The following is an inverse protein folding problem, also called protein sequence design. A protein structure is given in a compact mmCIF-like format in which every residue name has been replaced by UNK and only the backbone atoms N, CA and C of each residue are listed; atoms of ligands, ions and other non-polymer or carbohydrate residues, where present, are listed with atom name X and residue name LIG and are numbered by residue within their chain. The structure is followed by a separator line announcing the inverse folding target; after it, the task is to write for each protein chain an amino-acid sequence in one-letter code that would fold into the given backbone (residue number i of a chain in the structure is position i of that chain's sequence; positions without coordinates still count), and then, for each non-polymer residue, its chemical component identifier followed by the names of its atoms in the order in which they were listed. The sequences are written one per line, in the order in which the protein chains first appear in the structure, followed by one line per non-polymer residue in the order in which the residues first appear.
data_IF_430620804373
#
_entry.id   IF_430620804373
#
_cell.length_a   1.000
_cell.length_b   1.000
_cell.length_c   1.000
_cell.angle_alpha   90.00
_cell.angle_beta   90.00
_cell.angle_gamma   90.00
#
_symmetry.space_group_name_H-M   'P 1'
#
loop_
_entity.id
_entity.type
_entity.pdbx_description
1 polymer ?
#
# COMPACT_ATOMS: atom_id res chain seq x y z
N UNK A 1 47.97 0.84 30.62
CA UNK A 1 47.07 1.47 31.19
C UNK A 1 46.55 3.03 31.05
N UNK A 2 47.19 3.46 31.50
CA UNK A 2 47.33 5.29 31.23
C UNK A 2 46.76 5.61 30.04
N UNK A 3 46.79 4.90 29.06
CA UNK A 3 46.65 5.39 27.42
C UNK A 3 45.32 5.57 27.68
N UNK A 4 44.48 3.88 27.86
CA UNK A 4 43.27 3.59 28.14
C UNK A 4 42.46 4.87 28.99
N UNK A 5 43.06 4.81 29.98
CA UNK A 5 42.20 5.86 30.65
C UNK A 5 42.06 6.93 30.34
N UNK A 6 43.57 7.66 29.58
CA UNK A 6 43.09 9.43 28.67
C UNK A 6 42.45 9.36 27.15
N UNK A 7 41.91 8.04 26.82
CA UNK A 7 41.02 7.98 26.21
C UNK A 7 39.59 7.80 26.33
N UNK A 8 39.09 6.80 27.06
CA UNK A 8 37.98 7.33 27.95
C UNK A 8 37.74 8.26 28.26
N UNK A 9 38.40 8.77 28.84
CA UNK A 9 38.21 10.22 29.44
C UNK A 9 38.24 11.45 28.53
N UNK A 10 38.60 11.47 27.39
CA UNK A 10 38.43 12.21 26.35
C UNK A 10 37.26 12.28 25.25
N UNK A 11 36.71 10.62 25.56
CA UNK A 11 35.49 10.57 24.70
C UNK A 11 34.32 9.96 25.45
N UNK A 12 34.35 9.98 26.31
CA UNK A 12 33.15 9.31 27.54
C UNK A 12 32.08 9.81 27.34
N UNK A 13 31.76 10.83 26.40
CA UNK A 13 30.39 11.73 26.22
C UNK A 13 29.89 10.92 24.95
N UNK A 14 31.18 10.45 24.13
CA UNK A 14 30.39 10.05 22.89
C UNK A 14 30.12 8.83 23.41
N UNK A 15 31.11 7.67 24.23
CA UNK A 15 30.40 6.70 24.59
C UNK A 15 28.85 6.54 25.28
N UNK A 16 28.70 7.18 26.04
CA UNK A 16 27.81 7.33 26.60
C UNK A 16 26.25 8.20 25.86
N UNK A 17 26.27 8.85 24.81
CA UNK A 17 25.58 9.31 24.01
C UNK A 17 24.97 7.93 22.98
N UNK A 18 26.31 7.28 22.98
CA UNK A 18 26.09 6.03 21.50
C UNK A 18 25.43 5.18 21.84
N UNK A 19 26.07 4.65 23.63
CA UNK A 19 24.73 3.76 24.46
C UNK A 19 23.28 3.88 24.66
N UNK A 20 23.42 5.15 25.27
CA UNK A 20 21.96 5.66 25.15
C UNK A 20 21.06 5.77 23.99
N UNK A 21 21.61 5.93 23.04
CA UNK A 21 21.12 6.25 21.50
C UNK A 21 21.08 4.60 20.69
N UNK A 22 21.67 3.71 21.66
CA UNK A 22 21.81 2.00 21.30
C UNK A 22 19.96 1.78 22.09
N UNK A 23 20.55 1.75 22.91
CA UNK A 23 19.27 1.53 24.26
C UNK A 23 18.32 1.80 23.48
N UNK A 24 18.04 3.16 23.39
CA UNK A 24 16.53 3.55 23.07
C UNK A 24 16.34 2.85 22.04
N UNK A 25 17.23 2.51 21.07
CA UNK A 25 16.60 2.16 19.72
C UNK A 25 16.43 0.66 19.57
N UNK A 26 17.30 -0.19 20.73
CA UNK A 26 16.42 -1.49 21.13
C UNK A 26 15.10 -1.13 21.59
N UNK A 27 14.27 -0.39 22.66
CA UNK A 27 13.30 0.04 22.88
C UNK A 27 12.29 0.47 21.62
N UNK A 28 12.72 0.99 20.88
CA UNK A 28 11.91 1.31 19.68
C UNK A 28 11.58 -0.05 19.01
N UNK A 29 11.92 -0.80 18.57
CA UNK A 29 11.74 -2.25 18.21
C UNK A 29 10.70 -2.52 19.16
N UNK A 30 10.57 -2.99 20.83
CA UNK A 30 9.82 -3.24 21.20
C UNK A 30 8.70 -3.12 21.20
N UNK A 31 8.67 -1.65 21.21
CA UNK A 31 7.35 -0.57 21.55
C UNK A 31 6.55 -0.84 20.16
N UNK A 32 7.22 -1.40 18.45
CA UNK A 32 7.04 -1.32 17.51
C UNK A 32 6.39 -2.70 17.36
N UNK A 33 7.14 -3.82 17.89
CA UNK A 33 6.41 -4.86 18.54
C UNK A 33 5.37 -5.15 19.26
N UNK A 34 4.77 -4.57 20.16
CA UNK A 34 3.83 -4.20 21.02
C UNK A 34 2.58 -3.04 20.64
N UNK A 35 2.82 -2.66 19.01
CA UNK A 35 1.95 -1.92 18.31
C UNK A 35 1.47 -0.45 19.00
N UNK A 36 2.46 0.01 19.55
CA UNK A 36 2.68 1.27 20.46
C UNK A 36 3.55 2.23 19.89
N UNK A 37 2.61 2.24 18.58
CA UNK A 37 3.79 3.98 17.47
C UNK A 37 4.20 5.56 17.72
N UNK A 38 3.41 5.52 18.69
CA UNK A 38 3.51 6.72 19.84
C UNK A 38 4.51 6.85 20.38
N UNK A 39 5.45 5.78 21.38
CA UNK A 39 5.94 5.46 22.16
C UNK A 39 7.06 5.06 21.06
N UNK A 40 6.92 4.29 20.08
CA UNK A 40 7.98 4.04 19.63
C UNK A 40 8.74 5.38 18.65
N UNK A 41 7.81 5.75 18.17
CA UNK A 41 8.51 7.29 17.65
C UNK A 41 9.07 8.12 18.30
N UNK A 42 8.60 8.52 19.60
CA UNK A 42 9.46 9.07 20.81
C UNK A 42 10.37 8.62 20.93
N UNK A 43 10.78 7.77 21.44
CA UNK A 43 12.00 7.04 21.74
C UNK A 43 13.01 6.74 20.57
N UNK A 44 12.32 6.54 19.95
CA UNK A 44 13.55 6.76 18.60
C UNK A 44 13.98 8.03 18.13
N UNK A 45 13.25 9.25 18.31
CA UNK A 45 13.95 10.43 18.26
C UNK A 45 14.62 10.64 19.25
N UNK A 46 14.71 10.06 20.35
CA UNK A 46 15.89 10.32 21.56
C UNK A 46 16.93 9.22 21.28
N UNK A 47 16.87 8.35 20.88
CA UNK A 47 17.72 7.74 20.24
C UNK A 47 18.53 8.27 19.27
N UNK A 48 17.91 8.97 18.00
CA UNK A 48 18.41 9.64 17.18
C UNK A 48 18.78 10.92 17.69
N UNK A 49 18.79 11.30 18.38
CA UNK A 49 19.36 13.22 18.95
C UNK A 49 20.22 12.28 19.88
N UNK A 50 20.49 11.07 20.45
CA UNK A 50 21.78 10.70 21.47
C UNK A 50 23.08 10.61 20.23
N UNK A 51 22.69 9.52 19.66
CA UNK A 51 23.68 9.43 18.36
C UNK A 51 23.91 10.78 17.61
N UNK A 52 22.89 11.52 17.63
CA UNK A 52 23.44 13.22 16.70
C UNK A 52 24.27 13.88 18.12
N UNK A 53 24.21 13.65 19.28
CA UNK A 53 25.15 14.24 20.53
C UNK A 53 26.62 13.64 20.42
N UNK A 54 26.57 12.40 20.36
CA UNK A 54 27.75 11.43 20.70
C UNK A 54 28.44 11.77 18.82
N UNK A 55 27.92 12.62 18.19
CA UNK A 55 29.20 12.88 17.00
C UNK A 55 29.15 14.33 17.47
N UNK A 56 28.66 15.10 17.67
CA UNK A 56 28.41 16.78 18.14
C UNK A 56 29.41 17.18 18.79
N UNK A 57 29.85 16.07 19.90
CA UNK A 57 30.76 16.38 20.80
C UNK A 57 32.15 16.55 19.79
N UNK A 58 32.38 16.50 19.07
CA UNK A 58 33.63 16.46 17.48
C UNK A 58 33.91 18.30 17.35
N UNK A 59 32.81 18.96 17.80
CA UNK A 59 33.20 19.90 17.29
C UNK A 59 33.62 21.31 18.43
N UNK A 60 33.19 20.42 20.12
CA UNK A 60 33.66 21.51 20.63
C UNK A 60 35.34 21.74 20.82
N UNK A 61 36.20 21.43 20.17
CA UNK A 61 37.61 21.94 20.68
C UNK A 61 38.49 22.44 19.20
N UNK A 62 37.55 23.12 18.15
CA UNK A 62 38.46 23.56 17.11
C UNK A 62 37.92 25.20 17.41
N UNK A 63 38.19 26.03 18.39
CA UNK A 63 38.37 27.19 18.69
C UNK A 63 39.94 27.89 18.79
N UNK A 64 40.51 27.94 18.09
CA UNK A 64 42.34 28.52 18.11
C UNK A 64 42.91 29.10 16.84
N UNK A 65 43.01 29.20 15.79
CA UNK A 65 43.62 29.45 14.55
C UNK A 65 43.50 28.85 13.48
N UNK A 66 43.33 29.82 12.52
CA UNK A 66 42.91 30.47 10.88
C UNK A 66 42.60 29.23 10.01
N UNK A 67 42.13 28.40 10.31
CA UNK A 67 41.71 26.96 9.52
C UNK A 67 40.20 27.09 9.37
N UNK A 68 39.32 28.39 9.98
CA UNK A 68 37.96 28.18 10.10
C UNK A 68 37.33 28.88 8.94
N UNK A 69 37.84 29.16 7.22
CA UNK A 69 37.19 29.38 6.43
C UNK A 69 36.69 27.97 5.63
N UNK A 70 38.21 27.22 5.28
CA UNK A 70 38.46 26.40 4.50
C UNK A 70 37.64 24.83 4.98
N UNK A 71 37.87 24.62 6.48
CA UNK A 71 37.05 23.77 7.35
C UNK A 71 35.26 24.19 7.23
N UNK A 72 35.26 25.23 7.25
CA UNK A 72 33.68 25.77 7.16
C UNK A 72 32.91 25.25 6.22
N UNK A 73 33.52 25.49 4.72
CA UNK A 73 32.82 24.84 3.49
C UNK A 73 32.72 23.47 4.06
N UNK A 74 34.04 22.62 3.99
CA UNK A 74 33.30 21.01 4.38
C UNK A 74 33.24 20.75 5.36
N UNK A 75 32.79 21.41 6.43
CA UNK A 75 31.24 21.34 7.33
C UNK A 75 30.45 21.19 6.95
N UNK A 76 29.91 22.21 6.24
CA UNK A 76 28.29 22.34 5.68
C UNK A 76 28.41 21.35 4.62
N UNK A 77 29.33 20.70 3.70
CA UNK A 77 29.22 19.84 2.62
C UNK A 77 28.38 18.57 3.71
N UNK A 78 29.39 18.63 4.58
CA UNK A 78 29.71 16.92 5.40
C UNK A 78 28.02 16.59 6.07
N UNK A 79 27.46 18.09 6.79
CA UNK A 79 26.24 18.18 7.38
C UNK A 79 25.18 18.21 6.35
N UNK A 80 25.49 18.85 4.97
CA UNK A 80 23.97 18.80 3.89
C UNK A 80 24.35 17.21 3.89
N UNK A 81 25.70 16.07 3.49
CA UNK A 81 25.60 15.00 3.09
C UNK A 81 24.64 14.45 4.27
N UNK A 82 25.19 14.92 5.52
CA UNK A 82 24.10 14.16 6.52
C UNK A 82 22.79 14.26 6.37
N UNK A 83 22.65 15.57 6.15
CA UNK A 83 20.85 15.81 6.04
C UNK A 83 20.49 14.88 4.79
N UNK A 84 20.94 15.16 3.68
CA UNK A 84 20.58 14.09 2.65
C UNK A 84 20.77 12.24 2.77
N UNK A 85 21.68 12.04 3.50
CA UNK A 85 21.38 10.59 4.37
C UNK A 85 20.25 10.48 4.94
N UNK A 86 19.99 11.38 5.88
CA UNK A 86 19.17 11.47 6.85
C UNK A 86 17.70 11.49 5.82
N UNK A 87 17.02 12.46 5.28
CA UNK A 87 16.04 12.58 4.31
C UNK A 87 15.86 11.16 3.76
N UNK A 88 16.59 10.27 3.30
CA UNK A 88 16.63 9.22 2.93
C UNK A 88 16.20 7.98 3.73
N UNK A 89 16.85 8.68 4.97
CA UNK A 89 16.10 6.83 6.23
C UNK A 89 15.14 7.25 6.58
N UNK A 90 14.63 7.98 6.99
CA UNK A 90 13.55 8.69 6.91
C UNK A 90 12.10 8.58 6.05
N UNK A 91 12.60 8.68 5.00
CA UNK A 91 11.79 7.98 3.65
C UNK A 91 11.30 6.79 3.64
N UNK A 92 12.26 6.44 3.67
CA UNK A 92 12.07 4.56 3.78
C UNK A 92 11.44 4.28 5.22
N UNK A 93 11.68 5.18 6.55
CA UNK A 93 10.72 4.31 7.78
C UNK A 93 9.41 4.79 7.33
N UNK A 94 9.14 6.37 7.13
CA UNK A 94 7.84 6.94 6.52
C UNK A 94 7.10 5.90 5.54
N UNK A 95 7.62 5.51 4.37
CA UNK A 95 7.01 4.40 3.66
C UNK A 95 6.92 2.69 4.27
N UNK A 96 7.86 2.23 5.22
CA UNK A 96 7.22 1.02 5.87
C UNK A 96 6.27 0.87 6.68
N UNK A 97 6.07 2.42 7.47
CA UNK A 97 5.34 2.53 8.83
C UNK A 97 3.84 2.44 8.03
N UNK A 98 4.18 3.47 6.59
CA UNK A 98 2.60 3.33 6.23
C UNK A 98 2.08 2.25 5.47
N UNK A 99 2.90 1.65 4.52
CA UNK A 99 2.71 0.45 4.22
C UNK A 99 2.08 -0.72 5.17
N UNK A 100 2.81 -0.93 5.96
CA UNK A 100 2.57 -1.44 7.20
C UNK A 100 1.40 -1.52 7.52
N UNK A 101 1.20 -0.32 8.14
CA UNK A 101 -0.53 0.15 8.67
C UNK A 101 -1.51 -0.46 7.28
N UNK A 102 -1.16 0.24 6.06
CA UNK A 102 -2.17 -0.03 5.30
C UNK A 102 -1.94 -1.50 4.90
N UNK A 103 -1.38 -2.03 4.60
CA UNK A 103 -1.28 -3.65 4.93
C UNK A 103 -1.87 -4.57 5.73
N UNK A 104 -1.47 -4.58 6.59
CA UNK A 104 -2.19 -5.11 8.07
C UNK A 104 -3.28 -4.75 8.25
N UNK A 105 -3.81 -3.77 7.84
CA UNK A 105 -5.58 -3.80 7.92
C UNK A 105 -6.70 -4.52 7.09
N UNK A 106 -5.40 -5.22 5.83
CA UNK A 106 -6.20 -5.98 4.86
C UNK A 106 -6.60 -7.51 5.92
N UNK A 107 -5.61 -7.93 6.36
CA UNK A 107 -5.64 -9.08 7.34
C UNK A 107 -6.29 -8.84 8.16
N UNK A 108 -6.99 -8.43 8.76
CA UNK A 108 -8.01 -8.34 9.95
C UNK A 108 -7.78 -7.34 10.46
N UNK A 109 -7.12 -6.56 10.01
CA UNK A 109 -7.02 -4.86 11.48
C UNK A 109 -8.35 -4.37 11.17
N UNK A 110 -8.57 -3.83 11.99
CA UNK A 110 -10.33 -3.21 12.41
C UNK A 110 -10.18 -2.05 11.82
N UNK A 111 -8.91 -1.27 11.39
CA UNK A 111 -8.67 0.18 11.34
C UNK A 111 -8.95 0.85 9.82
N UNK A 112 -9.87 1.85 10.17
CA UNK A 112 -10.91 2.28 8.45
C UNK A 112 -9.47 2.89 7.61
N UNK A 113 -10.06 2.77 6.67
CA UNK A 113 -9.30 3.61 4.97
C UNK A 113 -9.09 4.89 5.45
N UNK A 114 -10.16 5.93 6.23
CA UNK A 114 -9.75 7.32 6.86
C UNK A 114 -8.53 7.46 7.69
N UNK A 115 -8.19 6.31 8.78
CA UNK A 115 -7.27 6.36 10.06
C UNK A 115 -5.59 6.30 8.95
N UNK A 116 -5.86 5.34 7.59
CA UNK A 116 -4.74 5.27 6.84
C UNK A 116 -4.16 6.51 5.85
N UNK A 117 -5.23 6.83 5.60
CA UNK A 117 -4.84 7.83 5.21
C UNK A 117 -4.74 9.54 5.63
N UNK A 118 -5.26 9.18 7.13
CA UNK A 118 -4.81 10.55 7.83
C UNK A 118 -3.45 10.38 8.80
N UNK A 119 -3.60 9.03 8.48
CA UNK A 119 -1.66 8.81 8.97
C UNK A 119 -0.53 9.14 7.94
N UNK A 120 -0.63 9.16 6.91
CA UNK A 120 -0.25 9.45 5.79
C UNK A 120 -0.17 10.85 5.96
N UNK A 121 -1.02 11.12 5.87
CA UNK A 121 -1.03 13.06 5.60
C UNK A 121 0.02 13.55 6.85
N UNK A 122 -0.41 13.06 8.04
CA UNK A 122 0.08 13.50 9.09
C UNK A 122 2.05 13.45 8.88
N UNK A 123 2.09 12.29 8.70
CA UNK A 123 3.78 12.02 8.62
C UNK A 123 4.33 13.06 7.26
N UNK A 124 3.43 13.07 6.34
CA UNK A 124 3.70 14.28 5.10
C UNK A 124 3.84 15.23 5.97
N UNK A 125 2.92 15.40 6.70
CA UNK A 125 2.82 17.20 6.95
C UNK A 125 4.33 17.38 8.54
N UNK A 126 4.31 16.42 8.98
CA UNK A 126 5.86 16.38 9.95
C UNK A 126 7.05 17.02 9.13
N UNK A 127 7.08 16.18 8.01
CA UNK A 127 8.07 16.08 6.99
C UNK A 127 8.42 17.79 6.67
N UNK A 128 7.29 18.49 6.45
CA UNK A 128 7.48 19.43 6.19
C UNK A 128 7.37 20.18 6.82
N UNK A 129 7.08 20.13 7.94
CA UNK A 129 7.37 21.09 9.74
C UNK A 129 8.55 21.28 10.12
N UNK A 130 9.53 19.85 9.27
CA UNK A 130 10.89 19.79 9.89
C UNK A 130 11.81 20.55 8.89
N UNK A 131 11.25 21.27 7.44
CA UNK A 131 12.45 21.74 6.63
C UNK A 131 12.39 20.75 5.48
N UNK A 132 11.90 19.42 5.34
CA UNK A 132 12.52 18.37 4.70
C UNK A 132 12.06 18.11 3.74
N UNK A 133 11.64 18.98 2.97
CA UNK A 133 11.09 18.81 1.49
C UNK A 133 11.56 17.11 0.70
N UNK A 134 10.32 16.20 1.01
CA UNK A 134 10.76 14.99 0.75
C UNK A 134 9.51 14.47 -0.20
N UNK A 135 9.85 13.98 -1.51
CA UNK A 135 8.55 13.10 -2.41
C UNK A 135 7.88 12.41 -2.21
N UNK A 136 6.86 12.24 -1.87
CA UNK A 136 6.24 11.29 -1.24
C UNK A 136 5.01 10.78 -2.08
N UNK A 137 5.19 11.08 -3.35
CA UNK A 137 4.47 10.87 -4.65
C UNK A 137 4.60 9.27 -4.76
N UNK A 138 5.50 8.60 -4.78
CA UNK A 138 5.58 7.25 -5.18
C UNK A 138 4.53 6.29 -3.91
N UNK A 139 4.89 6.74 -3.01
CA UNK A 139 4.55 6.02 -1.33
C UNK A 139 2.66 6.75 -1.42
N UNK A 140 2.56 7.39 -1.69
CA UNK A 140 1.03 7.49 -2.05
C UNK A 140 0.44 6.77 -2.80
N UNK A 141 1.49 6.93 -4.57
CA UNK A 141 1.40 5.96 -5.20
C UNK A 141 0.82 4.14 -5.05
N UNK A 142 1.22 4.34 -4.45
CA UNK A 142 1.27 2.57 -3.81
C UNK A 142 0.16 2.42 -2.56
N UNK A 143 0.06 3.68 -1.75
CA UNK A 143 -0.90 3.67 -1.07
C UNK A 143 -2.83 3.67 -1.79
N UNK A 144 -2.30 4.51 -2.50
CA UNK A 144 -3.66 4.71 -3.45
C UNK A 144 -3.85 3.12 -4.82
N UNK A 145 -2.93 2.50 -5.00
CA UNK A 145 -3.13 1.15 -5.60
C UNK A 145 -3.85 0.35 -4.87
N UNK A 146 -3.02 -0.07 -3.49
CA UNK A 146 -4.22 -0.86 -2.58
C UNK A 146 -5.34 -0.20 -2.02
N UNK A 147 -5.82 1.08 -2.33
CA UNK A 147 -7.22 1.62 -2.22
C UNK A 147 -8.16 1.24 -3.11
N UNK A 148 -7.19 1.18 -4.10
CA UNK A 148 -8.23 0.93 -5.77
C UNK A 148 -8.71 -0.74 -5.52
N UNK A 149 -7.52 -0.87 -5.04
CA UNK A 149 -7.84 -2.84 -5.16
C UNK A 149 -9.01 -2.98 -4.42
N UNK A 150 -8.97 -2.31 -3.32
CA UNK A 150 -9.79 -2.95 -1.98
C UNK A 150 -11.03 -2.37 -2.16
N UNK A 151 -11.22 -1.34 -3.08
CA UNK A 151 -12.43 -0.58 -3.68
C UNK A 151 -13.19 -1.41 -5.00
N UNK A 152 -12.45 -2.71 -5.47
CA UNK A 152 -12.53 -2.75 -6.85
C UNK A 152 -12.60 -4.50 -6.68
N UNK A 153 -12.32 -4.85 -5.74
CA UNK A 153 -12.03 -6.80 -5.52
C UNK A 153 -13.29 -6.84 -4.83
N UNK A 154 -14.25 -6.67 -4.24
CA UNK A 154 -15.91 -7.16 -3.77
C UNK A 154 -16.32 -6.57 -5.26
N UNK A 155 -16.34 -6.08 -5.98
CA UNK A 155 -17.23 -5.79 -7.21
C UNK A 155 -16.58 -7.07 -7.97
N UNK A 156 -15.42 -6.78 -8.45
CA UNK A 156 -14.65 -8.39 -9.20
C UNK A 156 -15.71 -9.67 -8.76
N UNK A 157 -15.70 -9.51 -7.19
CA UNK A 157 -16.39 -10.76 -7.02
C UNK A 157 -17.86 -11.06 -7.48
N UNK A 158 -18.33 -9.94 -7.42
CA UNK A 158 -19.74 -9.66 -7.77
C UNK A 158 -20.24 -10.40 -9.14
N UNK A 159 -19.23 -9.65 -9.90
CA UNK A 159 -19.11 -9.79 -11.18
C UNK A 159 -18.68 -11.68 -11.55
N UNK A 160 -17.52 -11.99 -11.04
CA UNK A 160 -17.45 -13.23 -11.07
C UNK A 160 -18.89 -14.31 -10.84
N UNK A 161 -19.16 -13.94 -9.28
CA UNK A 161 -20.57 -15.08 -9.06
C UNK A 161 -21.38 -14.77 -9.92
N UNK A 162 -22.14 -13.99 -10.78
CA UNK A 162 -23.07 -13.54 -11.40
C UNK A 162 -22.54 -14.08 -12.59
N UNK A 163 -21.33 -14.35 -13.39
CA UNK A 163 -20.86 -15.31 -14.55
C UNK A 163 -20.93 -16.53 -14.34
N UNK A 164 -20.61 -16.89 -13.20
CA UNK A 164 -20.17 -18.52 -12.89
C UNK A 164 -21.94 -18.73 -12.30
N UNK A 165 -22.99 -18.03 -12.05
CA UNK A 165 -24.42 -18.78 -11.54
C UNK A 165 -24.79 -18.86 -13.10
N UNK A 166 -24.63 -17.71 -14.18
CA UNK A 166 -25.19 -17.55 -15.48
C UNK A 166 -24.73 -18.93 -15.99
N UNK A 167 -23.22 -19.66 -15.97
CA UNK A 167 -22.67 -20.85 -16.69
C UNK A 167 -23.46 -21.77 -16.33
N UNK A 168 -23.57 -22.03 -15.04
CA UNK A 168 -24.75 -23.27 -14.28
C UNK A 168 -25.64 -23.45 -15.09
N UNK A 169 -26.37 -22.07 -15.01
CA UNK A 169 -27.61 -22.14 -15.96
C UNK A 169 -27.55 -22.85 -18.11
N UNK A 170 -26.11 -22.30 -18.18
CA UNK A 170 -25.88 -22.77 -19.26
C UNK A 170 -25.57 -24.29 -19.35
N UNK A 171 -25.25 -24.68 -18.67
CA UNK A 171 -24.96 -25.95 -18.20
C UNK A 171 -26.60 -26.98 -18.46
N UNK A 172 -27.23 -26.55 -17.37
CA UNK A 172 -28.49 -27.27 -17.37
C UNK A 172 -29.31 -26.96 -18.66
N UNK A 173 -29.29 -25.90 -19.47
CA UNK A 173 -29.88 -25.19 -20.62
C UNK A 173 -29.33 -26.22 -21.73
N UNK A 174 -28.12 -26.72 -21.57
CA UNK A 174 -27.60 -27.87 -22.41
C UNK A 174 -27.59 -29.07 -22.48
N UNK A 175 -27.80 -29.18 -20.91
CA UNK A 175 -28.15 -30.86 -20.09
C UNK A 175 -29.39 -31.66 -20.83
N UNK A 176 -30.54 -30.24 -20.88
CA UNK A 176 -31.82 -30.48 -21.38
C UNK A 176 -31.84 -30.57 -23.48
N UNK A 177 -31.14 -29.57 -23.20
CA UNK A 177 -31.43 -29.99 -25.03
C UNK A 177 -30.44 -31.06 -25.73
N UNK A 178 -29.60 -31.71 -24.55
CA UNK A 178 -28.90 -32.53 -25.87
C UNK A 178 -28.90 -33.96 -25.05
N UNK A 179 -29.82 -34.12 -23.67
CA UNK A 179 -30.36 -35.24 -23.13
C UNK A 179 -29.75 -35.74 -21.91
N UNK A 180 -30.13 -36.79 -21.69
CA UNK A 180 -29.68 -37.68 -20.29
C UNK A 180 -30.03 -38.85 -21.08
N UNK A 181 -28.96 -39.93 -21.48
CA UNK A 181 -27.72 -39.61 -21.96
C UNK A 181 -28.22 -38.91 -22.88
N UNK A 182 -26.40 -38.50 -23.23
CA UNK A 182 -26.35 -37.50 -24.02
C UNK A 182 -25.88 -37.82 -25.16
N UNK A 183 -27.27 -37.57 -26.65
CA UNK A 183 -27.46 -37.93 -27.57
C UNK A 183 -26.18 -37.51 -28.82
N UNK A 184 -25.53 -36.23 -28.83
CA UNK A 184 -24.43 -35.60 -29.77
C UNK A 184 -23.34 -35.47 -28.91
N UNK A 185 -22.37 -36.21 -28.83
CA UNK A 185 -21.11 -36.15 -28.19
C UNK A 185 -20.33 -34.67 -28.59
N UNK A 186 -20.20 -34.68 -29.67
CA UNK A 186 -19.50 -33.32 -30.65
C UNK A 186 -20.02 -32.22 -30.16
N UNK A 187 -21.40 -31.64 -30.34
CA UNK A 187 -22.18 -30.42 -30.47
C UNK A 187 -22.12 -30.80 -29.03
N UNK A 188 -22.10 -31.50 -27.92
CA UNK A 188 -22.23 -31.19 -26.39
C UNK A 188 -20.76 -30.98 -26.22
N UNK A 189 -19.50 -31.13 -26.65
CA UNK A 189 -17.95 -30.75 -26.56
C UNK A 189 -17.62 -29.60 -27.02
N UNK A 190 -18.25 -29.06 -28.16
CA UNK A 190 -18.12 -27.85 -28.26
C UNK A 190 -18.98 -26.47 -27.93
N UNK A 191 -20.22 -26.87 -27.32
CA UNK A 191 -21.03 -25.86 -26.40
C UNK A 191 -20.29 -26.06 -25.24
N UNK A 192 -19.96 -26.73 -24.62
CA UNK A 192 -19.10 -26.75 -23.00
C UNK A 192 -17.45 -26.09 -23.43
N UNK A 193 -16.72 -26.60 -24.58
CA UNK A 193 -15.38 -25.56 -24.71
C UNK A 193 -15.68 -24.02 -25.02
N UNK A 194 -16.92 -24.22 -25.10
CA UNK A 194 -17.63 -22.46 -25.60
C UNK A 194 -17.98 -21.51 -24.60
N UNK A 195 -18.39 -22.45 -23.36
CA UNK A 195 -18.90 -22.02 -22.00
C UNK A 195 -18.03 -22.32 -21.52
N UNK A 196 -16.62 -22.85 -21.29
CA UNK A 196 -14.94 -22.30 -20.91
C UNK A 196 -14.34 -21.42 -21.02
N UNK A 197 -14.46 -20.84 -22.23
CA UNK A 197 -13.80 -19.91 -23.21
C UNK A 197 -14.53 -18.77 -22.66
N UNK A 198 -15.56 -18.33 -21.55
CA UNK A 198 -16.00 -17.28 -21.13
C UNK A 198 -15.24 -17.69 -19.50
N UNK A 199 -14.38 -16.00 -20.35
CA UNK A 199 -13.14 -16.00 -18.46
C UNK A 199 -14.67 -15.43 -17.39
N UNK A 200 -14.10 -16.12 -16.20
CA UNK A 200 -15.37 -15.53 -15.40
C UNK A 200 -14.30 -14.01 -14.44
N UNK A 201 -13.01 -14.35 -13.91
CA UNK A 201 -12.11 -13.68 -12.93
C UNK A 201 -11.13 -13.17 -13.72
N UNK A 202 -10.74 -12.09 -13.18
CA UNK A 202 -9.39 -11.76 -13.45
C UNK A 202 -8.06 -12.29 -12.80
N UNK A 203 -7.20 -12.67 -13.14
CA UNK A 203 -6.17 -12.69 -12.63
C UNK A 203 -5.06 -11.57 -12.16
N UNK A 204 -4.52 -12.12 -11.09
CA UNK A 204 -3.51 -10.51 -10.18
C UNK A 204 -4.08 -9.21 -10.40
N UNK A 205 -5.76 -9.10 -9.50
CA UNK A 205 -5.79 -8.20 -9.58
C UNK A 205 -4.93 -7.21 -9.12
N UNK A 206 -4.19 -7.70 -8.16
CA UNK A 206 -3.71 -6.47 -6.64
C UNK A 206 -2.61 -6.01 -7.46
N UNK A 207 -2.04 -6.89 -8.12
CA UNK A 207 -0.66 -6.10 -9.11
C UNK A 207 -1.08 -5.29 -10.27
N UNK A 208 -1.97 -5.27 -10.89
CA UNK A 208 -2.71 -4.95 -11.73
C UNK A 208 -3.05 -3.36 -11.83
N UNK A 209 -3.77 -3.58 -10.19
CA UNK A 209 -4.09 -2.30 -9.29
C UNK A 209 -3.14 -0.94 -9.57
N UNK A 210 -1.70 -1.41 -9.44
CA UNK A 210 -0.72 -0.87 -9.29
C UNK A 210 0.13 0.30 -10.84
N UNK A 211 -0.70 -0.37 -12.17
CA UNK A 211 -0.69 -0.29 -13.45
C UNK A 211 -1.81 0.50 -14.04
N UNK A 212 -2.89 -0.43 -13.83
CA UNK A 212 -3.59 -0.42 -14.84
C UNK A 212 -5.12 0.02 -13.82
N UNK A 213 -6.28 0.84 -15.15
CA UNK A 213 -7.48 0.92 -14.73
C UNK A 213 -8.28 -0.66 -14.06
N UNK A 214 -8.32 -0.82 -13.15
CA UNK A 214 -9.31 -2.95 -13.02
C UNK A 214 -10.37 -2.30 -13.04
N UNK A 215 -10.97 -1.11 -13.03
CA UNK A 215 -12.01 -0.91 -12.86
C UNK A 215 -13.32 -1.38 -14.20
N UNK A 216 -12.56 -0.56 -15.20
CA UNK A 216 -12.21 -0.74 -16.67
C UNK A 216 -12.51 -2.13 -17.24
N UNK A 217 -10.91 -3.14 -16.52
CA UNK A 217 -11.44 -4.15 -17.20
C UNK A 217 -12.09 -5.07 -16.43
N UNK A 218 -12.92 -5.06 -15.12
CA UNK A 218 -13.62 -5.89 -14.76
C UNK A 218 -15.11 -5.72 -15.90
N UNK A 219 -15.39 -4.36 -16.05
CA UNK A 219 -16.60 -3.58 -17.05
C UNK A 219 -16.06 -4.90 -18.49
N UNK A 220 -15.69 -4.65 -19.38
CA UNK A 220 -15.00 -4.93 -19.93
C UNK A 220 -15.00 -6.54 -19.85
N UNK A 221 -14.74 -7.25 -18.94
CA UNK A 221 -15.07 -8.86 -18.49
C UNK A 221 -16.67 -8.90 -18.47
N UNK A 222 -17.30 -8.31 -17.57
CA UNK A 222 -18.68 -8.49 -17.43
C UNK A 222 -19.36 -8.15 -18.68
N UNK A 223 -19.20 -6.89 -19.98
CA UNK A 223 -19.77 -7.00 -21.25
C UNK A 223 -19.52 -8.14 -21.71
N UNK A 224 -18.29 -8.20 -22.14
CA UNK A 224 -17.99 -9.73 -22.82
C UNK A 224 -18.70 -11.59 -22.47
N UNK A 225 -18.60 -11.42 -21.05
CA UNK A 225 -19.43 -12.54 -20.63
C UNK A 225 -21.17 -12.61 -20.87
N UNK A 226 -21.44 -10.96 -20.71
CA UNK A 226 -22.74 -10.88 -21.18
C UNK A 226 -23.09 -11.34 -22.42
N UNK A 227 -22.20 -10.47 -23.62
CA UNK A 227 -22.69 -11.05 -24.75
C UNK A 227 -22.13 -12.50 -25.38
N UNK A 228 -21.24 -13.07 -24.73
CA UNK A 228 -21.05 -14.49 -24.87
C UNK A 228 -22.23 -15.52 -24.62
N UNK A 229 -22.68 -15.03 -23.54
CA UNK A 229 -23.72 -16.07 -22.45
C UNK A 229 -25.19 -15.75 -23.42
N UNK A 230 -25.70 -14.50 -24.12
CA UNK A 230 -26.63 -14.05 -24.34
C UNK A 230 -26.63 -14.57 -25.95
N UNK A 231 -25.33 -14.59 -26.60
CA UNK A 231 -24.98 -15.26 -27.79
C UNK A 231 -25.35 -16.68 -28.40
N UNK A 232 -24.28 -17.49 -27.73
CA UNK A 232 -23.86 -18.44 -27.50
C UNK A 232 -25.30 -19.45 -26.97
N UNK A 233 -26.05 -18.80 -25.54
CA UNK A 233 -26.60 -20.45 -24.82
C UNK A 233 -28.03 -19.34 -24.87
N UNK A 234 -28.43 -18.19 -25.18
CA UNK A 234 -29.53 -17.05 -24.72
C UNK A 234 -29.81 -16.89 -23.24
N UNK A 235 -28.72 -16.84 -22.78
CA UNK A 235 -28.75 -16.68 -20.90
C UNK A 235 -28.70 -14.92 -21.09
N UNK A 236 -29.45 -14.92 -20.03
CA UNK A 236 -29.28 -13.46 -19.64
C UNK A 236 -28.51 -13.27 -18.62
N UNK A 237 -27.02 -12.69 -18.31
CA UNK A 237 -26.85 -12.53 -16.99
C UNK A 237 -27.21 -11.21 -16.31
N UNK A 238 -27.43 -11.93 -15.16
CA UNK A 238 -28.35 -11.28 -13.72
C UNK A 238 -27.01 -10.66 -13.19
N UNK A 239 -26.70 -9.38 -13.57
CA UNK A 239 -25.02 -8.03 -12.51
C UNK A 239 -26.30 -7.90 -11.68
N UNK A 240 -26.04 -7.96 -9.95
CA UNK A 240 -26.60 -7.15 -8.73
C UNK A 240 -26.40 -5.79 -9.45
N UNK A 241 -28.02 -5.19 -8.93
CA UNK A 241 -28.09 -3.47 -9.30
C UNK A 241 -26.91 -2.56 -8.34
N UNK A 242 -26.65 -1.82 -8.97
CA UNK A 242 -25.83 -1.03 -8.49
C UNK A 242 -24.22 -1.36 -8.73
N UNK A 243 -23.60 -2.05 -9.02
CA UNK A 243 -22.72 -2.75 -9.40
C UNK A 243 -21.69 -2.42 -10.23
N UNK A 244 -22.35 -2.49 -11.93
CA UNK A 244 -22.23 -1.82 -12.91
C UNK A 244 -21.98 -0.35 -12.85
N UNK A 245 -22.75 0.35 -12.28
CA UNK A 245 -22.92 1.69 -11.97
C UNK A 245 -21.69 2.48 -11.13
N UNK A 246 -21.35 1.32 -9.99
CA UNK A 246 -20.21 1.91 -9.26
C UNK A 246 -18.94 1.18 -10.04
N UNK A 247 -18.80 0.59 -11.14
CA UNK A 247 -17.31 0.27 -11.69
C UNK A 247 -17.27 0.93 -12.55
N UNK A 248 -18.48 1.67 -12.97
CA UNK A 248 -18.44 2.85 -13.87
C UNK A 248 -17.63 4.31 -13.88
N UNK A 249 -18.15 4.19 -12.04
CA UNK A 249 -17.73 5.38 -10.75
C UNK A 249 -16.29 5.09 -11.21
N UNK A 250 -16.10 3.77 -10.92
CA UNK A 250 -14.93 4.10 -10.46
C UNK A 250 -13.94 3.93 -11.52
N UNK A 251 -14.09 3.17 -12.87
CA UNK A 251 -13.54 3.41 -14.21
C UNK A 251 -13.32 4.93 -13.96
N UNK A 252 -14.05 6.04 -14.54
CA UNK A 252 -13.63 7.02 -14.32
C UNK A 252 -12.83 7.96 -13.76
N UNK A 253 -13.23 7.51 -12.15
CA UNK A 253 -11.90 7.70 -11.09
C UNK A 253 -10.32 7.86 -11.40
N UNK A 254 -10.43 6.21 -11.64
CA UNK A 254 -8.64 6.10 -11.73
C UNK A 254 -8.36 6.10 -12.84
N UNK A 255 -8.89 6.76 -13.74
CA UNK A 255 -8.19 7.62 -15.07
C UNK A 255 -7.60 9.03 -14.61
N UNK A 256 -7.52 9.55 -13.31
CA UNK A 256 -7.60 10.62 -13.00
C UNK A 256 -6.58 10.98 -11.93
N UNK A 257 -5.67 9.97 -11.79
CA UNK A 257 -4.71 9.85 -10.86
C UNK A 257 -3.65 10.83 -10.77
N UNK A 258 -3.35 11.47 -9.51
CA UNK A 258 -3.77 10.95 -7.95
C UNK A 258 -5.51 11.13 -8.11
N UNK A 259 -6.16 10.41 -7.26
CA UNK A 259 -7.24 10.20 -6.67
C UNK A 259 -7.81 11.63 -5.61
N UNK A 260 -9.09 11.73 -5.83
CA UNK A 260 -9.13 12.76 -4.57
C UNK A 260 -10.12 11.70 -3.29
N UNK A 261 -9.57 11.27 -1.98
CA UNK A 261 -9.91 10.83 -1.23
C UNK A 261 -11.25 11.35 -0.56
N UNK A 262 -12.77 10.98 -0.92
CA UNK A 262 -13.88 11.40 -0.49
C UNK A 262 -14.48 10.18 0.80
N UNK A 263 -15.29 10.70 1.28
CA UNK A 263 -15.77 9.80 2.33
C UNK A 263 -16.68 8.91 1.63
N UNK A 264 -16.99 9.13 0.56
CA UNK A 264 -18.01 8.01 -0.40
C UNK A 264 -17.00 7.14 -0.53
N UNK A 265 -15.87 7.03 -1.01
CA UNK A 265 -15.07 6.04 -1.24
C UNK A 265 -14.59 5.30 0.07
N UNK A 266 -14.09 6.04 1.02
CA UNK A 266 -14.36 5.45 1.97
C UNK A 266 -15.28 4.26 2.53
N UNK A 267 -16.48 4.67 2.80
CA UNK A 267 -17.26 4.34 2.79
C UNK A 267 -17.15 2.83 2.21
N UNK A 268 -17.32 3.33 0.60
CA UNK A 268 -16.99 2.25 -0.66
C UNK A 268 -16.33 1.01 -0.19
N UNK A 269 -14.73 1.33 0.03
CA UNK A 269 -13.60 -0.17 0.33
C UNK A 269 -13.36 0.16 1.82
N UNK A 270 -14.55 -0.24 2.54
CA UNK A 270 -15.10 -0.16 4.02
C UNK A 270 -16.30 -1.37 3.88
N UNK A 271 -17.36 -1.05 2.86
CA UNK A 271 -18.48 -1.90 2.48
C UNK A 271 -17.76 -3.22 1.62
N UNK A 272 -17.04 -3.77 2.57
CA UNK A 272 -16.69 -5.40 1.84
C UNK A 272 -17.77 -6.35 1.27
N UNK A 273 -18.97 -6.03 2.06
CA UNK A 273 -20.02 -7.19 1.63
C UNK A 273 -21.38 -6.44 1.03
N UNK A 274 -21.23 -5.62 0.76
CA UNK A 274 -22.55 -4.92 -0.33
C UNK A 274 -22.82 -5.85 -1.87
N UNK A 275 -21.96 -6.72 -2.21
CA UNK A 275 -21.86 -7.46 -3.07
C UNK A 275 -21.48 -8.93 -3.14
N UNK A 276 -21.37 -9.39 -2.01
CA UNK A 276 -20.78 -10.65 -1.14
C UNK A 276 -21.68 -11.37 -1.12
N UNK A 277 -23.14 -10.96 -0.98
CA UNK A 277 -24.56 -12.07 -0.78
C UNK A 277 -24.99 -12.10 -2.03
#
# INVERSE_FOLDING_TARGET
MKGLWTYVQNRWERMLFGCVGAVCLGFTFVFLWSGQITSASAVFAMSFFSFFYSNLARFKKFKGLGFEAELWEDKQKEAANLIDRLKSVVTVYTREIVMNNVMRGRWGGTESWQKRWDLLHELEGRHSELGQQIDFSDLKHEVESVFIFDLCSPLASGVRQSIESAKADAIKSLSARFGNPVTDLDGWNKSHETLRSIISAEDNLFERSRSENIARNILILARTAKEKLKGNFSIELKIKDGLMQRLEALENLIDHRPITITNQLIQWAEDRDAFSR
#
